data_IF_962104337972
#
_entry.id   IF_962104337972
#
_cell.length_a   1.000
_cell.length_b   1.000
_cell.length_c   1.000
_cell.angle_alpha   90.00
_cell.angle_beta   90.00
_cell.angle_gamma   90.00
#
_symmetry.space_group_name_H-M   'P 1'
#
loop_
_entity.id
_entity.type
_entity.pdbx_description
1 polymer ?
#
# COMPACT_ATOMS: atom_id res chain seq x y z
N UNK A 1 27.31 10.65 5.75
CA UNK A 1 27.23 11.67 7.05
C UNK A 1 27.58 10.37 7.73
N UNK A 2 28.11 10.92 9.40
CA UNK A 2 28.20 9.72 10.42
C UNK A 2 27.06 9.69 10.84
N UNK A 3 25.61 10.12 10.76
CA UNK A 3 24.78 10.02 11.48
C UNK A 3 23.35 9.64 9.99
N UNK A 4 24.19 9.01 8.71
CA UNK A 4 23.35 8.63 8.25
C UNK A 4 23.05 6.99 8.10
N UNK A 5 22.28 6.28 6.97
CA UNK A 5 21.96 4.76 7.24
C UNK A 5 20.74 5.11 7.99
N UNK A 6 19.98 3.55 7.48
CA UNK A 6 19.26 2.89 8.30
C UNK A 6 18.88 3.19 10.04
N UNK A 7 18.08 3.55 10.08
CA UNK A 7 17.81 3.44 11.60
C UNK A 7 16.92 2.69 12.50
N UNK A 8 16.42 2.15 11.77
CA UNK A 8 15.23 0.76 12.45
C UNK A 8 15.45 -0.40 11.19
N UNK A 9 15.02 -1.34 11.97
CA UNK A 9 14.96 -2.63 11.42
C UNK A 9 14.29 -2.74 10.10
N UNK A 10 13.27 -2.02 9.75
CA UNK A 10 12.02 -1.57 8.94
C UNK A 10 13.17 -0.97 7.42
N UNK A 11 14.15 -0.28 8.17
CA UNK A 11 14.38 0.83 6.84
C UNK A 11 15.97 -0.06 6.55
N UNK A 12 16.40 -0.99 7.79
CA UNK A 12 17.57 -2.08 7.20
C UNK A 12 17.01 -3.00 6.38
N UNK A 13 15.85 -3.52 6.67
CA UNK A 13 15.56 -4.53 5.35
C UNK A 13 14.74 -3.72 4.70
N UNK A 14 14.13 -2.70 4.16
CA UNK A 14 13.87 -1.51 2.90
C UNK A 14 14.99 -1.95 1.80
N UNK A 15 15.76 -1.15 2.77
CA UNK A 15 17.32 -0.68 1.98
C UNK A 15 17.91 -2.11 1.57
N UNK A 16 17.97 -3.30 1.90
CA UNK A 16 18.18 -4.71 1.28
C UNK A 16 17.74 -4.82 0.27
N UNK A 17 16.28 -4.93 0.85
CA UNK A 17 15.40 -5.41 -0.30
C UNK A 17 15.67 -4.88 -2.00
N UNK A 18 15.27 -3.52 -1.67
CA UNK A 18 15.18 -3.00 -2.70
C UNK A 18 16.82 -2.56 -3.47
N UNK A 19 17.96 -2.70 -2.21
CA UNK A 19 19.27 -2.76 -3.00
C UNK A 19 19.84 -3.66 -4.23
N UNK A 20 18.81 -4.84 -3.49
CA UNK A 20 18.91 -6.66 -4.09
C UNK A 20 17.93 -6.28 -5.43
N UNK A 21 16.49 -5.95 -5.47
CA UNK A 21 15.99 -6.04 -6.50
C UNK A 21 16.18 -4.56 -7.76
N UNK A 22 16.73 -3.63 -7.28
CA UNK A 22 17.72 -2.82 -8.15
C UNK A 22 18.88 -3.64 -8.98
N UNK A 23 19.23 -4.57 -8.44
CA UNK A 23 20.59 -4.98 -9.12
C UNK A 23 19.82 -6.23 -10.62
N UNK A 24 18.78 -6.20 -10.18
CA UNK A 24 18.24 -7.45 -11.11
C UNK A 24 17.17 -6.81 -12.48
N UNK A 25 17.73 -7.46 -13.36
CA UNK A 25 17.06 -6.78 -14.66
C UNK A 25 15.86 -7.92 -15.09
N UNK A 26 15.02 -7.76 -15.79
CA UNK A 26 14.74 -5.75 -15.59
C UNK A 26 14.25 -5.35 -14.63
N UNK A 27 14.09 -4.04 -14.25
CA UNK A 27 14.06 -3.07 -12.83
C UNK A 27 12.51 -3.07 -13.28
N UNK A 28 12.08 -3.40 -11.47
CA UNK A 28 10.58 -3.64 -11.79
C UNK A 28 10.22 -2.08 -12.10
N UNK A 29 8.47 -1.97 -12.74
CA UNK A 29 7.81 -0.81 -12.41
C UNK A 29 7.99 -0.05 -11.56
N UNK A 30 7.91 -0.61 -10.31
CA UNK A 30 7.84 0.14 -9.01
C UNK A 30 8.62 -0.52 -8.17
N UNK A 31 9.64 -0.40 -7.92
CA UNK A 31 10.91 -0.56 -6.87
C UNK A 31 10.29 -0.11 -5.37
N UNK A 32 9.27 -0.70 -5.04
CA UNK A 32 9.11 -1.08 -3.44
C UNK A 32 8.77 -1.94 -2.84
N UNK A 33 8.44 -1.46 -1.48
CA UNK A 33 8.66 -2.58 -0.28
C UNK A 33 7.65 -1.99 0.95
N UNK A 34 7.11 -3.08 1.55
CA UNK A 34 5.78 -1.92 2.58
C UNK A 34 5.54 -3.40 2.99
N UNK A 35 4.80 -2.82 4.71
CA UNK A 35 4.55 -3.71 5.83
C UNK A 35 3.72 -2.94 6.48
N UNK A 36 2.54 -3.98 6.91
CA UNK A 36 1.60 -3.12 7.79
C UNK A 36 2.24 -3.89 8.75
N UNK A 37 1.87 -2.56 10.18
CA UNK A 37 2.37 -2.76 11.38
C UNK A 37 1.02 -2.20 12.10
N UNK A 38 1.36 -2.45 13.43
CA UNK A 38 0.54 -1.80 14.50
C UNK A 38 1.41 -0.66 15.15
N UNK A 39 1.27 0.16 15.17
CA UNK A 39 2.35 1.48 16.16
C UNK A 39 1.25 2.32 16.86
N UNK A 40 1.81 1.73 17.98
CA UNK A 40 1.41 2.33 19.57
C UNK A 40 -0.60 1.84 18.97
N UNK A 41 -0.73 0.31 19.14
CA UNK A 41 -1.92 0.35 18.53
C UNK A 41 -3.06 0.71 17.62
N UNK A 42 -2.04 1.66 17.01
CA UNK A 42 -2.71 2.11 15.27
C UNK A 42 -2.23 1.01 14.01
N UNK A 43 -3.04 0.75 13.44
CA UNK A 43 -2.64 0.02 12.29
C UNK A 43 -2.54 0.94 11.35
N UNK A 44 -1.13 0.67 10.63
CA UNK A 44 -0.17 1.79 9.90
C UNK A 44 0.09 0.44 8.70
N UNK A 45 0.30 1.73 7.59
CA UNK A 45 1.37 0.91 6.59
C UNK A 45 2.38 1.75 6.36
N UNK A 46 3.56 0.56 6.37
CA UNK A 46 5.18 1.55 6.33
C UNK A 46 5.50 0.99 5.19
N UNK A 47 5.80 2.37 4.08
CA UNK A 47 6.04 2.17 2.97
C UNK A 47 7.35 3.10 2.44
N UNK A 48 8.24 2.03 1.48
CA UNK A 48 9.47 2.11 1.07
C UNK A 48 9.62 2.50 -0.46
N UNK A 49 10.30 3.43 -1.12
CA UNK A 49 10.42 3.60 -2.61
C UNK A 49 11.57 3.50 -2.88
N UNK A 50 12.93 3.06 -3.53
CA UNK A 50 13.72 2.90 -3.69
C UNK A 50 14.18 4.16 -4.60
N UNK A 51 14.63 4.70 -4.43
CA UNK A 51 15.55 6.27 -5.73
C UNK A 51 16.69 5.59 -6.24
N UNK A 52 16.69 5.94 -7.74
CA UNK A 52 17.77 5.38 -8.49
C UNK A 52 18.42 6.43 -9.12
N UNK A 53 19.33 6.55 -9.68
CA UNK A 53 20.49 7.50 -10.14
C UNK A 53 19.72 7.16 -11.58
N UNK A 54 19.16 8.64 -12.36
CA UNK A 54 19.03 8.80 -13.34
C UNK A 54 20.24 9.37 -14.07
N UNK A 55 19.98 9.41 -15.54
CA UNK A 55 21.35 9.93 -16.26
C UNK A 55 21.33 11.26 -15.45
N UNK A 56 20.61 12.07 -15.74
CA UNK A 56 20.59 13.44 -15.08
C UNK A 56 21.30 13.86 -13.67
N UNK A 57 21.16 12.84 -12.85
CA UNK A 57 21.83 12.59 -11.59
C UNK A 57 23.15 12.58 -11.34
N UNK A 58 23.78 11.93 -12.30
CA UNK A 58 25.12 11.26 -12.04
C UNK A 58 25.98 12.33 -12.49
N UNK A 59 26.11 13.34 -13.21
CA UNK A 59 26.98 14.06 -13.42
C UNK A 59 27.47 15.10 -12.54
N UNK A 60 26.18 15.77 -11.66
CA UNK A 60 26.52 16.18 -10.67
C UNK A 60 26.93 15.41 -9.39
N UNK A 61 26.39 14.60 -8.97
CA UNK A 61 26.53 13.96 -7.98
C UNK A 61 28.01 13.42 -8.09
N UNK A 62 28.29 12.58 -9.16
CA UNK A 62 29.75 12.69 -9.27
C UNK A 62 30.93 13.42 -8.78
N UNK A 63 30.80 14.19 -9.46
CA UNK A 63 31.46 15.97 -9.14
C UNK A 63 31.33 16.45 -7.74
N UNK A 64 30.05 16.87 -6.99
CA UNK A 64 30.09 17.33 -5.85
C UNK A 64 30.66 16.62 -4.95
N UNK A 65 31.49 17.69 -4.14
CA UNK A 65 32.88 17.14 -3.00
C UNK A 65 31.58 16.44 -1.67
N UNK A 66 30.78 16.80 -1.46
CA UNK A 66 29.99 16.34 -0.32
C UNK A 66 29.05 14.90 -0.91
N UNK A 67 29.08 14.92 -2.28
CA UNK A 67 28.37 13.46 -3.01
C UNK A 67 29.16 12.40 -1.35
N UNK A 68 28.25 11.48 -0.95
CA UNK A 68 29.16 10.13 -0.91
C UNK A 68 29.56 9.17 -1.59
N UNK A 69 29.54 9.07 -2.65
CA UNK A 69 29.78 8.56 -3.33
C UNK A 69 30.18 9.09 -5.07
N UNK A 70 31.32 8.53 -5.37
CA UNK A 70 31.85 9.53 -6.80
C UNK A 70 31.64 8.81 -8.41
N UNK A 71 31.57 7.30 -8.29
CA UNK A 71 31.30 6.90 -9.32
C UNK A 71 29.72 5.80 -9.45
N UNK A 72 28.52 6.95 -9.24
CA UNK A 72 27.23 6.26 -9.22
C UNK A 72 27.13 5.63 -10.93
N UNK A 73 26.33 4.65 -11.45
CA UNK A 73 25.93 4.70 -12.54
C UNK A 73 24.56 4.96 -12.39
N UNK A 74 23.98 5.34 -13.50
CA UNK A 74 22.78 4.97 -14.21
C UNK A 74 21.94 3.96 -13.63
N UNK A 75 20.69 3.97 -13.09
CA UNK A 75 19.87 2.79 -12.26
C UNK A 75 20.77 2.07 -11.02
N UNK A 76 21.86 2.88 -10.87
CA UNK A 76 21.83 2.43 -9.22
C UNK A 76 21.25 3.38 -8.25
N UNK A 77 20.97 2.33 -7.27
CA UNK A 77 20.04 3.18 -6.14
C UNK A 77 20.78 4.22 -4.94
N UNK A 78 20.68 4.75 -5.16
CA UNK A 78 20.93 5.95 -3.85
C UNK A 78 20.82 5.87 -2.77
N UNK A 79 19.24 5.79 -2.90
CA UNK A 79 18.70 5.78 -1.59
C UNK A 79 17.15 5.21 -1.46
N UNK A 80 16.83 5.63 -0.26
CA UNK A 80 14.89 5.08 -0.09
C UNK A 80 14.47 5.70 0.60
N UNK A 81 13.21 6.07 -0.14
CA UNK A 81 12.19 7.08 0.81
C UNK A 81 11.37 6.13 1.56
N UNK A 82 11.25 6.51 2.72
CA UNK A 82 10.00 5.71 3.83
C UNK A 82 8.94 6.73 4.22
N UNK A 83 7.54 6.28 3.82
CA UNK A 83 6.64 6.98 4.81
C UNK A 83 6.21 5.68 5.44
N UNK A 84 5.47 6.54 6.62
CA UNK A 84 4.16 5.93 7.62
C UNK A 84 2.84 6.74 7.66
N UNK A 85 1.99 5.68 7.37
CA UNK A 85 0.83 6.08 7.23
C UNK A 85 0.13 5.27 7.86
N UNK A 86 -0.59 6.31 9.18
CA UNK A 86 -1.43 5.49 9.93
C UNK A 86 -3.05 5.70 9.25
N UNK A 87 -3.66 4.32 9.05
CA UNK A 87 -4.95 3.54 8.51
C UNK A 87 -6.05 3.54 8.83
N UNK A 88 -5.89 4.44 10.26
CA UNK A 88 -7.23 4.22 11.10
C UNK A 88 -8.78 4.81 10.68
N UNK A 89 -8.35 6.00 9.35
CA UNK A 89 -8.95 6.16 8.68
C UNK A 89 -10.04 5.41 7.45
N UNK A 90 -8.86 4.63 6.80
CA UNK A 90 -9.26 4.06 5.72
C UNK A 90 -9.77 2.52 6.28
N UNK A 91 -9.58 1.82 7.74
CA UNK A 91 -10.20 1.10 8.34
C UNK A 91 -11.22 0.90 8.22
N UNK A 92 -11.93 2.37 9.23
CA UNK A 92 -13.14 2.91 9.87
C UNK A 92 -13.92 3.02 8.03
N UNK A 93 -13.36 3.80 7.31
CA UNK A 93 -14.02 3.71 6.24
C UNK A 93 -14.92 2.52 5.20
N UNK A 94 -13.57 1.44 5.42
CA UNK A 94 -13.75 0.05 5.10
C UNK A 94 -15.20 -0.46 5.65
N UNK A 95 -15.01 -0.69 6.86
CA UNK A 95 -16.02 -1.09 8.08
C UNK A 95 -17.09 -0.20 7.48
N UNK A 96 -17.52 1.07 7.58
CA UNK A 96 -18.63 1.63 7.14
C UNK A 96 -19.22 1.21 5.63
N UNK A 97 -18.69 1.10 4.68
CA UNK A 97 -18.36 0.41 3.39
C UNK A 97 -19.37 -0.90 3.61
N UNK A 98 -18.59 -1.56 4.21
CA UNK A 98 -18.90 -2.95 4.76
C UNK A 98 -20.47 -3.04 4.92
N UNK A 99 -20.66 -2.45 6.44
CA UNK A 99 -21.96 -2.39 6.83
C UNK A 99 -23.23 -2.25 6.03
N UNK A 100 -22.86 -0.77 5.64
CA UNK A 100 -23.47 -0.18 4.83
C UNK A 100 -23.84 -1.54 3.15
N UNK A 101 -23.13 -1.91 2.92
CA UNK A 101 -23.36 -3.19 1.98
C UNK A 101 -24.31 -4.19 2.34
N UNK A 102 -24.01 -4.73 3.47
CA UNK A 102 -24.96 -6.08 4.38
C UNK A 102 -26.00 -5.07 4.57
N UNK A 103 -26.27 -3.78 4.64
CA UNK A 103 -27.68 -3.25 5.23
C UNK A 103 -28.66 -3.52 3.58
N UNK A 104 -27.85 -3.41 2.35
CA UNK A 104 -28.34 -2.95 0.98
C UNK A 104 -29.20 -4.47 0.75
N UNK A 105 -28.09 -5.02 1.08
CA UNK A 105 -28.01 -6.47 0.32
C UNK A 105 -29.11 -7.02 1.27
N UNK A 106 -28.63 -7.40 2.63
CA UNK A 106 -30.19 -7.38 3.83
C UNK A 106 -31.51 -6.73 3.21
N UNK A 107 -31.93 -5.82 3.02
CA UNK A 107 -33.16 -5.05 2.71
C UNK A 107 -34.06 -5.66 1.55
N UNK A 108 -32.59 -6.13 0.56
CA UNK A 108 -33.19 -6.39 -0.86
C UNK A 108 -33.77 -8.33 -0.67
N UNK A 109 -32.77 -8.60 0.13
CA UNK A 109 -33.55 -10.10 0.13
C UNK A 109 -35.06 -10.08 1.29
N UNK A 110 -34.53 -9.42 2.22
CA UNK A 110 -36.23 -9.19 2.96
C UNK A 110 -37.05 -8.64 1.56
N UNK A 111 -36.91 -7.86 1.10
CA UNK A 111 -38.31 -7.24 -0.06
C UNK A 111 -38.47 -8.21 -1.00
N UNK A 112 -37.65 -9.35 -1.71
CA UNK A 112 -37.53 -9.93 -2.41
C UNK A 112 -38.52 -10.88 -1.89
N UNK A 113 -37.79 -11.99 -0.82
CA UNK A 113 -38.67 -12.62 0.11
C UNK A 113 -40.28 -12.38 0.59
N UNK A 114 -39.95 -11.08 0.51
CA UNK A 114 -41.32 -10.39 1.65
C UNK A 114 -42.79 -10.35 0.63
N UNK A 115 -41.80 -9.97 -0.76
CA UNK A 115 -42.99 -10.01 -1.65
C UNK A 115 -43.54 -11.62 -2.50
N UNK A 116 -42.59 -12.13 -2.28
CA UNK A 116 -42.70 -13.83 -3.15
C UNK A 116 -43.64 -14.65 -1.87
N UNK A 117 -43.50 -14.19 -0.77
CA UNK A 117 -44.59 -14.98 0.49
C UNK A 117 -46.28 -13.75 -0.32
N UNK A 118 -46.51 -12.73 0.01
CA UNK A 118 -47.49 -12.14 -0.35
C UNK A 118 -48.22 -12.15 -2.02
N UNK A 119 -47.57 -12.85 -2.63
CA UNK A 119 -47.66 -13.18 -3.89
C UNK A 119 -48.53 -14.91 -4.11
N UNK A 120 -47.43 -15.64 -3.39
CA UNK A 120 -48.10 -17.02 -3.06
C UNK A 120 -49.59 -17.18 -2.02
N UNK A 121 -49.45 -16.51 -0.89
CA UNK A 121 -50.40 -15.93 -0.57
C UNK A 121 -51.78 -15.70 -1.28
N UNK A 122 -51.41 -14.38 -1.90
CA UNK A 122 -52.52 -14.37 -2.92
C UNK A 122 -53.29 -15.39 -4.21
N UNK A 123 -52.46 -15.59 -4.43
CA UNK A 123 -52.49 -17.35 -5.59
C UNK A 123 -53.64 -18.60 -4.90
N UNK A 124 -53.05 -18.63 -3.61
CA UNK A 124 -53.88 -19.94 -2.86
C UNK A 124 -55.52 -18.88 -2.55
N UNK A 125 -55.38 -17.89 -2.11
CA UNK A 125 -56.59 -17.33 -1.83
C UNK A 125 -57.46 -17.39 -3.10
N UNK A 126 -56.94 -17.09 -4.31
CA UNK A 126 -58.21 -17.29 -5.67
C UNK A 126 -58.27 -18.22 -5.93
N UNK A 127 -57.65 -19.65 -5.70
CA UNK A 127 -57.39 -20.65 -5.76
C UNK A 127 -59.34 -21.95 -5.13
N UNK A 128 -59.44 -21.22 -3.76
CA UNK A 128 -60.20 -21.08 -2.93
C UNK A 128 -61.65 -20.69 -3.23
#
# INVERSE_FOLDING_TARGET
RANGGPKDDFQREALKILTDRSRQPPLPKQLEYHRFVTIEGRPSLKYARGQLMKESCVKCHNAHQQSPKKNWKENELVGVLLITRPLDRDVERTQAGLQSAFVVMGSAVLSLTGFAIIAAMRSRSRST
#
